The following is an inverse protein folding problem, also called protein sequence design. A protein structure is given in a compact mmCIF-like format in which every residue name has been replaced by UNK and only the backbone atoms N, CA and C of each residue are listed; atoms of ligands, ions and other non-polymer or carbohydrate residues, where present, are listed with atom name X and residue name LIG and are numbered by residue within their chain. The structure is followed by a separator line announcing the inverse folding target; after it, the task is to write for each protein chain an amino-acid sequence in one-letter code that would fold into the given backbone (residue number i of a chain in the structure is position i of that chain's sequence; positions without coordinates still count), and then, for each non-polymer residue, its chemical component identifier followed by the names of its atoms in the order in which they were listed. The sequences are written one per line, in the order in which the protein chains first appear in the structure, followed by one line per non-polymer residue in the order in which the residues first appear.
data_IF_204491444528
#
_entry.id   IF_204491444528
#
_cell.length_a   1.000
_cell.length_b   1.000
_cell.length_c   1.000
_cell.angle_alpha   90.00
_cell.angle_beta   90.00
_cell.angle_gamma   90.00
#
_symmetry.space_group_name_H-M   'P 1'
#
loop_
_entity.id
_entity.type
_entity.pdbx_description
1 polymer ?
#
# COMPACT_ATOMS: atom_id res chain seq x y z
N UNK A 1 3.70 -0.69 -9.56
CA UNK A 1 3.12 -1.39 -8.34
C UNK A 1 4.28 -0.63 -7.07
N UNK A 2 3.99 -0.45 -6.14
CA UNK A 2 4.87 0.34 -5.25
C UNK A 2 5.08 -1.13 -3.98
N UNK A 3 6.20 -0.89 -4.06
CA UNK A 3 7.11 -2.04 -2.81
C UNK A 3 7.43 -1.13 -1.42
N UNK A 4 6.73 -1.98 -0.50
CA UNK A 4 7.07 -0.83 0.53
C UNK A 4 7.67 -2.47 1.51
N UNK A 5 8.87 -1.87 2.09
CA UNK A 5 9.64 -2.93 3.27
C UNK A 5 8.70 -2.90 4.52
N UNK A 6 8.49 -4.28 4.28
CA UNK A 6 7.57 -4.33 5.99
C UNK A 6 7.71 -5.93 6.11
N UNK A 7 8.13 -6.23 7.18
CA UNK A 7 8.27 -7.84 7.81
C UNK A 7 6.80 -8.43 7.02
N UNK A 8 5.56 -8.20 6.92
CA UNK A 8 4.56 -8.93 6.49
C UNK A 8 4.28 -9.84 7.46
N UNK A 9 2.72 -10.53 7.18
CA UNK A 9 2.69 -11.83 7.86
C UNK A 9 3.01 -12.61 8.44
N UNK A 10 4.30 -13.08 8.01
CA UNK A 10 5.99 -14.28 8.28
C UNK A 10 6.45 -13.72 9.57
N UNK A 11 6.36 -12.35 9.49
CA UNK A 11 7.35 -11.55 10.47
C UNK A 11 6.37 -10.99 11.28
N UNK A 12 5.30 -11.05 11.82
CA UNK A 12 4.33 -10.84 12.65
C UNK A 12 3.68 -9.90 12.13
N UNK A 13 3.71 -9.08 11.08
CA UNK A 13 2.94 -8.01 10.20
C UNK A 13 2.72 -6.48 10.93
N UNK A 14 4.69 -6.13 11.42
CA UNK A 14 4.31 -4.87 12.08
C UNK A 14 4.02 -3.71 11.44
N UNK A 15 3.45 -2.62 12.36
CA UNK A 15 2.84 -1.79 11.86
C UNK A 15 4.05 -0.87 10.82
N UNK A 16 3.92 -0.36 9.75
CA UNK A 16 4.49 0.36 8.60
C UNK A 16 5.12 1.75 9.82
N UNK A 17 6.32 2.06 10.07
CA UNK A 17 6.76 3.69 10.33
C UNK A 17 6.08 4.99 9.33
N UNK A 18 5.78 5.19 10.35
CA UNK A 18 5.07 6.80 9.92
C UNK A 18 5.96 7.84 8.53
N UNK A 19 7.45 7.66 8.62
CA UNK A 19 8.22 8.39 7.33
C UNK A 19 7.84 7.40 6.32
N UNK A 20 7.88 6.02 6.36
CA UNK A 20 7.48 4.99 4.82
C UNK A 20 5.95 5.07 4.35
N UNK A 21 4.92 5.51 5.40
CA UNK A 21 3.86 5.77 5.22
C UNK A 21 3.44 7.39 4.31
N UNK A 22 4.71 8.60 4.69
CA UNK A 22 4.12 9.89 4.46
C UNK A 22 5.08 9.62 3.06
N UNK A 23 6.18 8.77 2.66
CA UNK A 23 6.57 8.77 1.32
C UNK A 23 5.97 8.33 0.14
N UNK A 24 5.20 6.91 0.67
CA UNK A 24 4.27 6.25 -0.11
C UNK A 24 2.76 7.64 -0.41
N UNK A 25 2.32 7.92 0.14
CA UNK A 25 1.74 9.23 0.20
C UNK A 25 2.13 10.00 -0.79
N UNK A 26 3.04 10.81 -0.47
CA UNK A 26 3.88 11.68 -1.54
C UNK A 26 3.83 11.02 -2.73
N UNK A 27 4.55 10.11 -2.98
CA UNK A 27 4.68 9.42 -4.11
C UNK A 27 3.72 8.72 -4.96
N UNK A 28 2.45 8.61 -4.39
CA UNK A 28 1.31 8.22 -4.23
C UNK A 28 0.37 9.75 -5.20
N UNK A 29 0.45 10.73 -4.67
CA UNK A 29 -0.01 12.25 -5.32
C UNK A 29 0.66 12.67 -6.79
N UNK A 30 2.37 12.00 -6.35
CA UNK A 30 2.68 12.40 -7.16
C UNK A 30 2.12 11.53 -8.87
N UNK A 31 1.98 10.81 -8.61
CA UNK A 31 1.40 9.45 -9.45
C UNK A 31 -0.01 9.95 -10.11
N UNK A 32 -0.76 10.09 -9.08
CA UNK A 32 -2.16 10.58 -9.21
C UNK A 32 -2.19 11.82 -10.10
N UNK A 33 -1.05 13.06 -9.97
CA UNK A 33 -1.01 13.99 -10.88
C UNK A 33 -0.94 13.99 -12.06
N UNK A 34 -0.05 12.72 -12.46
CA UNK A 34 0.49 12.42 -13.72
C UNK A 34 -0.26 11.60 -14.94
N UNK A 35 -1.42 10.77 -13.62
CA UNK A 35 -2.23 9.71 -14.43
C UNK A 35 -3.33 9.89 -13.88
N UNK A 36 -4.29 10.31 -14.42
CA UNK A 36 -6.00 10.31 -13.97
C UNK A 36 -6.48 9.12 -13.76
N UNK A 37 -5.77 7.88 -12.37
CA UNK A 37 -6.20 7.14 -11.58
C UNK A 37 -7.40 7.19 -10.85
N UNK A 38 -8.72 6.48 -10.91
CA UNK A 38 -9.87 6.74 -10.15
C UNK A 38 -9.56 6.06 -8.91
N UNK A 39 -10.05 6.92 -7.47
CA UNK A 39 -9.50 6.28 -6.62
C UNK A 39 -10.02 4.37 -6.24
N UNK A 40 -11.03 4.01 -6.87
CA UNK A 40 -11.23 2.56 -6.52
C UNK A 40 -10.13 1.66 -7.41
N UNK A 41 -8.92 2.21 -8.20
CA UNK A 41 -8.01 1.54 -9.01
C UNK A 41 -6.74 1.63 -8.53
N UNK A 42 -6.89 2.21 -7.06
CA UNK A 42 -5.75 2.13 -6.41
C UNK A 42 -5.91 1.17 -4.97
N UNK A 43 -5.78 -0.06 -5.19
CA UNK A 43 -5.61 -1.35 -4.91
C UNK A 43 -4.76 -1.80 -3.92
N UNK A 44 -5.02 -2.51 -3.08
CA UNK A 44 -4.10 -3.81 -2.44
C UNK A 44 -3.56 -4.68 -3.56
N UNK A 45 -2.78 -5.55 -3.19
CA UNK A 45 -2.48 -6.65 -4.04
C UNK A 45 -3.20 -7.58 -3.88
N UNK A 46 -3.51 -7.75 -2.56
CA UNK A 46 -4.82 -9.00 -1.64
C UNK A 46 -6.61 -8.70 -2.64
N UNK A 47 -6.52 -7.45 -3.14
CA UNK A 47 -7.48 -7.18 -3.85
C UNK A 47 -7.77 -7.58 -5.27
N UNK A 48 -6.33 -7.58 -6.01
CA UNK A 48 -6.64 -7.94 -7.42
C UNK A 48 -6.08 -9.67 -6.87
N UNK A 49 -5.18 -9.81 -6.14
CA UNK A 49 -5.14 -12.00 -6.23
C UNK A 49 -5.51 -12.03 -4.74
N UNK A 50 -6.79 -12.11 -4.31
CA UNK A 50 -7.35 -12.52 -2.72
C UNK A 50 -6.82 -14.19 -2.28
N UNK A 51 -6.61 -15.20 -3.60
CA UNK A 51 -6.67 -16.47 -3.07
C UNK A 51 -4.98 -16.57 -3.26
N UNK A 52 -3.83 -15.47 -3.12
CA UNK A 52 -2.57 -15.60 -3.17
C UNK A 52 -1.66 -14.72 -2.54
N UNK A 53 -2.43 -13.67 -2.15
CA UNK A 53 -1.87 -12.35 -1.87
C UNK A 53 -2.72 -12.00 -0.39
N UNK A 54 -2.11 -10.93 0.24
CA UNK A 54 -2.10 -10.64 1.89
C UNK A 54 -1.73 -9.35 1.81
N UNK A 55 -1.25 -8.79 1.07
CA UNK A 55 -0.17 -7.80 0.89
C UNK A 55 -1.27 -6.56 0.72
N UNK A 56 -1.44 -5.34 1.19
CA UNK A 56 0.01 -4.82 2.19
C UNK A 56 -0.38 -4.91 3.49
N UNK A 57 -1.69 -5.54 3.95
CA UNK A 57 -2.00 -6.20 5.23
C UNK A 57 -2.98 -5.41 5.99
N UNK A 58 -2.77 -5.68 7.27
CA UNK A 58 -3.96 -4.92 7.58
C UNK A 58 -3.82 -3.78 8.47
N UNK A 59 -2.50 -3.29 8.59
CA UNK A 59 -1.55 -2.53 9.12
C UNK A 59 -1.34 -1.16 8.49
N UNK A 60 -1.30 -1.52 7.16
CA UNK A 60 -1.50 -0.55 5.57
C UNK A 60 -2.54 0.81 6.16
N UNK A 61 -2.22 1.96 6.18
CA UNK A 61 -3.09 2.59 6.85
C UNK A 61 -3.91 3.44 5.70
N UNK A 62 -4.90 2.92 4.86
CA UNK A 62 -5.92 3.29 3.42
C UNK A 62 -6.35 5.03 3.95
N UNK A 63 -6.83 5.32 4.96
CA UNK A 63 -7.94 6.18 5.46
C UNK A 63 -7.00 7.39 4.94
N UNK A 64 -5.70 7.54 5.27
CA UNK A 64 -4.73 8.55 5.08
C UNK A 64 -4.94 9.54 3.96
#
# INVERSE_FOLDING_TARGET
GIEIVNGGHDFGCPPYPEAQMQAVETLSLEILSRHPIPARRVLAHSDVAPARKADPGEWFDWAR
#
